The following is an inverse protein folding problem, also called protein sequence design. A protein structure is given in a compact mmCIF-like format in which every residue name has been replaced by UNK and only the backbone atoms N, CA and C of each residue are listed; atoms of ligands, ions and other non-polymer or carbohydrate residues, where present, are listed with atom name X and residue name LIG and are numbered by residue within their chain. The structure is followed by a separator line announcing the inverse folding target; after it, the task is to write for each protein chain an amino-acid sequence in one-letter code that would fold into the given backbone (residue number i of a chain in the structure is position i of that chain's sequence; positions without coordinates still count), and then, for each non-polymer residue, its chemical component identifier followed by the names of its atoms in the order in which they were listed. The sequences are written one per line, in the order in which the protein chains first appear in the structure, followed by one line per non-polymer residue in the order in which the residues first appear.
data_IF_787036455948
#
_entry.id   IF_787036455948
#
_cell.length_a   1.000
_cell.length_b   1.000
_cell.length_c   1.000
_cell.angle_alpha   90.00
_cell.angle_beta   90.00
_cell.angle_gamma   90.00
#
_symmetry.space_group_name_H-M   'P 1'
#
loop_
_entity.id
_entity.type
_entity.pdbx_description
1 polymer ?
#
# COMPACT_ATOMS: atom_id res chain seq x y z
N UNK A 1 0.18 8.98 4.90
CA UNK A 1 1.47 8.67 5.55
C UNK A 1 2.06 7.83 5.19
N UNK A 2 2.68 7.48 4.35
CA UNK A 2 3.88 6.45 4.10
C UNK A 2 5.38 6.16 5.07
N UNK A 3 5.01 4.67 5.88
CA UNK A 3 6.16 4.94 6.91
C UNK A 3 6.67 3.83 6.44
N UNK A 4 6.38 2.71 5.44
CA UNK A 4 7.53 2.27 4.71
C UNK A 4 6.89 1.62 3.58
N UNK A 5 7.71 1.70 2.07
CA UNK A 5 7.69 0.95 1.08
C UNK A 5 8.75 0.19 0.25
N UNK A 6 8.15 -0.85 -0.14
CA UNK A 6 9.12 -1.97 -0.66
C UNK A 6 8.78 -2.28 -2.05
N UNK A 7 8.99 -2.63 -3.36
CA UNK A 7 9.22 -3.05 -4.32
C UNK A 7 9.45 -4.21 -4.26
N UNK A 8 7.74 -5.77 -4.62
CA UNK A 8 8.37 -6.62 -4.81
C UNK A 8 8.18 -7.23 -6.44
N UNK A 9 8.27 -8.30 -6.63
CA UNK A 9 7.99 -8.98 -8.06
C UNK A 9 9.28 -8.99 -9.17
N UNK A 10 9.21 -9.61 -9.91
CA UNK A 10 9.91 -9.16 -11.00
C UNK A 10 9.96 -7.90 -11.36
N UNK A 11 11.70 -7.17 -11.12
CA UNK A 11 11.51 -5.69 -11.83
C UNK A 11 11.03 -5.10 -10.67
N UNK A 12 10.62 -5.39 -9.29
CA UNK A 12 9.99 -4.50 -8.32
C UNK A 12 9.29 -3.22 -8.60
N UNK A 13 7.87 -3.65 -9.16
CA UNK A 13 6.86 -2.69 -10.05
C UNK A 13 6.44 -2.59 -9.00
N UNK A 14 5.84 -3.97 -8.24
CA UNK A 14 4.50 -3.86 -7.14
C UNK A 14 5.13 -2.98 -5.89
N UNK A 15 3.81 -2.41 -5.53
CA UNK A 15 4.77 -2.04 -4.16
C UNK A 15 3.84 -2.46 -2.82
N UNK A 16 4.78 -2.58 -2.21
CA UNK A 16 3.83 -3.42 -0.43
C UNK A 16 4.30 -2.14 0.31
N UNK A 17 3.28 -1.83 1.08
CA UNK A 17 3.41 -0.25 1.69
C UNK A 17 2.57 -0.52 3.23
N UNK A 18 3.12 0.05 4.31
CA UNK A 18 2.53 0.17 5.86
C UNK A 18 2.51 1.78 5.31
N UNK A 19 1.18 1.95 6.13
CA UNK A 19 0.78 3.45 5.96
C UNK A 19 0.34 3.67 7.17
N UNK A 20 0.14 5.08 7.47
CA UNK A 20 0.07 5.55 9.00
C UNK A 20 -1.25 6.30 8.50
N UNK A 21 -2.74 5.97 9.07
CA UNK A 21 -3.74 6.50 9.02
C UNK A 21 -4.30 7.04 10.20
N UNK A 22 -4.44 8.25 10.62
CA UNK A 22 -5.07 8.62 11.81
C UNK A 22 -3.85 7.85 13.07
N UNK A 23 -4.74 6.94 13.78
CA UNK A 23 -3.34 6.39 14.63
C UNK A 23 -2.90 5.12 14.87
N UNK A 24 -3.21 4.57 13.48
CA UNK A 24 -3.76 3.33 13.09
C UNK A 24 -2.53 2.97 12.63
N UNK A 25 -1.73 2.14 12.07
CA UNK A 25 -1.22 1.16 10.86
C UNK A 25 -2.27 0.43 9.64
N UNK A 26 -1.94 0.84 8.50
CA UNK A 26 -2.62 -0.38 7.46
C UNK A 26 -1.67 -0.85 6.18
N UNK A 27 -1.44 -1.84 6.38
CA UNK A 27 -1.23 -2.49 4.79
C UNK A 27 -1.79 -2.22 3.74
N UNK A 28 -1.09 -1.93 2.79
CA UNK A 28 -1.44 -1.94 1.13
C UNK A 28 -0.42 -2.97 0.52
N UNK A 29 -1.13 -3.04 -0.47
CA UNK A 29 -0.54 -3.34 -1.50
C UNK A 29 -0.91 -2.78 -2.86
N UNK A 30 -0.11 -1.89 -3.80
CA UNK A 30 -0.23 -1.13 -4.72
C UNK A 30 0.55 -1.65 -6.68
N UNK A 31 0.12 -2.85 -7.12
CA UNK A 31 0.25 -3.52 -8.43
C UNK A 31 0.15 -2.79 -9.13
N UNK A 32 2.04 -2.68 -9.82
CA UNK A 32 2.39 -1.77 -10.92
C UNK A 32 2.73 -0.51 -10.48
N UNK A 33 2.23 -0.06 -9.49
CA UNK A 33 2.39 1.46 -8.77
C UNK A 33 3.75 1.80 -8.11
N UNK A 34 4.87 1.24 -7.52
CA UNK A 34 6.02 1.40 -7.21
C UNK A 34 6.39 2.66 -7.88
N UNK A 35 6.26 2.59 -8.76
CA UNK A 35 7.40 4.16 -9.27
C UNK A 35 7.05 5.12 -8.87
N UNK A 36 5.80 4.97 -8.14
CA UNK A 36 4.62 6.25 -8.10
C UNK A 36 4.77 6.91 -6.92
N UNK A 37 4.94 5.62 -6.12
CA UNK A 37 5.03 5.48 -4.82
C UNK A 37 6.38 5.97 -4.16
N UNK A 38 7.67 5.43 -4.47
CA UNK A 38 8.93 5.31 -4.27
C UNK A 38 9.12 6.82 -3.80
N UNK A 39 9.85 6.53 -2.63
CA UNK A 39 10.28 7.98 -2.27
C UNK A 39 9.51 8.99 -1.64
N UNK A 40 8.19 8.93 -1.51
CA UNK A 40 7.64 9.80 -1.66
C UNK A 40 6.36 9.53 -0.04
N UNK A 41 6.93 10.64 0.76
CA UNK A 41 5.95 10.90 2.65
C UNK A 41 4.93 10.58 2.77
N UNK A 42 4.16 11.38 1.87
CA UNK A 42 3.03 11.18 1.87
C UNK A 42 2.07 11.02 0.57
N UNK A 43 0.99 10.27 0.75
CA UNK A 43 -0.04 10.00 -0.84
C UNK A 43 -1.19 9.85 -0.49
N UNK A 44 -1.88 10.20 -2.13
CA UNK A 44 -2.96 10.01 -2.17
C UNK A 44 -3.68 9.13 -3.01
N UNK A 45 -4.22 7.88 -2.13
CA UNK A 45 -4.22 7.03 -3.40
C UNK A 45 -5.75 6.67 -2.97
N UNK A 46 -6.13 5.73 -4.58
CA UNK A 46 -7.77 5.73 -4.81
C UNK A 46 -7.56 3.95 -4.31
N UNK A 47 -8.43 3.24 -3.68
CA UNK A 47 -8.36 1.55 -3.78
C UNK A 47 -9.20 1.41 -3.11
N UNK A 48 -9.64 -0.01 -2.59
CA UNK A 48 -10.71 -0.58 -1.90
C UNK A 48 -10.40 -1.47 -0.81
N UNK A 49 -10.99 -1.78 0.00
CA UNK A 49 -10.19 -2.41 1.33
C UNK A 49 -10.77 -3.81 1.12
N UNK A 50 -9.82 -4.60 1.55
CA UNK A 50 -10.20 -5.96 1.63
C UNK A 50 -10.24 -6.90 2.73
N UNK A 51 -9.69 -8.19 3.22
CA UNK A 51 -9.47 -9.12 4.11
C UNK A 51 -7.98 -9.10 3.42
N UNK A 52 -7.31 -9.58 4.73
CA UNK A 52 -6.06 -9.66 4.61
C UNK A 52 -5.87 -11.10 5.05
N UNK A 53 -6.42 -11.76 4.33
CA UNK A 53 -5.99 -13.35 4.60
C UNK A 53 -4.31 -13.99 5.01
N UNK A 54 -3.55 -13.10 4.69
CA UNK A 54 -2.13 -13.64 4.77
C UNK A 54 -2.34 -13.68 6.51
N UNK A 55 -2.78 -12.28 7.37
CA UNK A 55 -2.78 -12.33 8.86
C UNK A 55 -3.98 -12.87 9.52
N UNK A 56 -4.98 -13.08 8.38
CA UNK A 56 -6.57 -13.56 8.57
C UNK A 56 -7.35 -12.79 10.09
N UNK A 57 -8.58 -13.67 10.55
CA UNK A 57 -9.34 -12.84 11.41
C UNK A 57 -9.57 -11.37 10.97
N UNK A 58 -9.86 -10.65 11.52
CA UNK A 58 -10.25 -9.26 10.90
C UNK A 58 -9.43 -7.92 10.38
N UNK A 59 -8.13 -8.65 10.05
CA UNK A 59 -7.26 -8.02 9.67
C UNK A 59 -7.54 -7.34 8.06
N UNK A 60 -7.48 -6.43 7.91
CA UNK A 60 -7.47 -5.65 6.55
C UNK A 60 -6.47 -4.86 5.94
N UNK A 61 -6.85 -5.41 4.24
CA UNK A 61 -5.48 -4.38 3.27
C UNK A 61 -6.04 -3.41 2.63
N UNK A 62 -5.27 -2.43 1.98
CA UNK A 62 -5.65 -1.41 1.13
C UNK A 62 -4.97 -2.19 -0.34
N UNK A 63 -5.97 -2.50 -1.42
CA UNK A 63 -5.78 -2.76 -2.66
C UNK A 63 -5.65 -1.77 -2.94
N UNK A 64 -4.87 -1.29 -4.04
CA UNK A 64 -4.56 -0.05 -4.46
C UNK A 64 -4.51 0.40 -5.53
N UNK A 65 -5.59 1.22 -6.19
CA UNK A 65 -5.80 0.99 -7.68
C UNK A 65 -5.07 2.30 -8.41
N UNK A 66 -4.58 3.56 -7.64
CA UNK A 66 -4.33 4.74 -8.37
C UNK A 66 -3.43 4.47 -7.68
N UNK A 67 -2.75 6.25 -7.72
CA UNK A 67 -1.83 7.34 -6.54
C UNK A 67 -2.38 8.20 -7.61
N UNK A 68 -2.97 9.46 -6.59
CA UNK A 68 -3.05 10.47 -7.24
C UNK A 68 -1.50 11.49 -6.74
N UNK A 69 -1.84 13.06 -7.64
CA UNK A 69 -0.68 13.55 -7.15
C UNK A 69 -1.35 14.79 -6.61
#
# INVERSE_FOLDING_TARGET
HVIEATGVGEGRTHGKLKLRVGQDSLRAFAPGLFARIEGRESLRLVGEIQPDHWIGGEAVELLVKDVLD
#
